data_IF_666793636158
#
_entry.id   IF_666793636158
#
_cell.length_a   1.000
_cell.length_b   1.000
_cell.length_c   1.000
_cell.angle_alpha   90.00
_cell.angle_beta   90.00
_cell.angle_gamma   90.00
#
_symmetry.space_group_name_H-M   'P 1'
#
loop_
_entity.id
_entity.type
_entity.pdbx_description
1 polymer ?
#
# COMPACT_ATOMS: atom_id res chain seq x y z
N UNK A 1 -23.26 -15.23 10.15
CA UNK A 1 -23.45 -14.68 11.61
C UNK A 1 -23.03 -15.41 12.11
N UNK A 2 -22.26 -14.04 13.54
CA UNK A 2 -21.19 -14.06 14.49
C UNK A 2 -21.75 -13.96 15.83
N UNK A 3 -21.74 -14.31 16.73
CA UNK A 3 -22.61 -14.25 18.03
C UNK A 3 -21.97 -13.57 19.14
N UNK A 4 -22.12 -12.30 19.80
CA UNK A 4 -21.34 -11.27 20.50
C UNK A 4 -21.18 -12.34 21.29
N UNK A 5 -19.81 -12.42 21.86
CA UNK A 5 -19.59 -12.49 23.38
C UNK A 5 -19.11 -11.26 24.11
N UNK A 6 -19.50 -11.86 25.59
CA UNK A 6 -19.66 -10.73 26.21
C UNK A 6 -18.33 -10.68 27.33
N UNK A 7 -17.22 -11.59 26.90
CA UNK A 7 -16.00 -11.92 27.49
C UNK A 7 -14.97 -13.44 26.89
N UNK A 8 -13.92 -12.94 27.09
CA UNK A 8 -12.91 -13.76 26.23
C UNK A 8 -11.94 -14.37 27.49
N UNK A 9 -11.24 -15.66 27.56
CA UNK A 9 -10.43 -16.45 28.26
C UNK A 9 -9.24 -16.77 27.70
N UNK A 10 -7.72 -15.87 27.56
CA UNK A 10 -6.42 -16.23 27.40
C UNK A 10 -6.35 -17.36 26.87
N UNK A 11 -6.88 -18.82 27.90
CA UNK A 11 -6.39 -19.52 26.94
C UNK A 11 -7.62 -20.33 26.16
N UNK A 12 -8.82 -19.70 25.62
CA UNK A 12 -9.47 -20.06 24.66
C UNK A 12 -9.15 -20.28 23.69
N UNK A 13 -9.39 -21.47 22.33
CA UNK A 13 -9.07 -21.97 20.95
C UNK A 13 -9.68 -20.18 20.76
N UNK A 14 -8.85 -19.88 19.30
CA UNK A 14 -8.95 -18.70 19.16
C UNK A 14 -9.20 -18.67 17.72
N UNK A 15 -9.56 -18.50 16.60
CA UNK A 15 -10.36 -18.38 14.92
C UNK A 15 -9.44 -17.03 14.65
N UNK A 16 -9.11 -16.33 15.48
CA UNK A 16 -7.93 -15.23 15.16
C UNK A 16 -8.82 -14.10 15.52
N UNK A 17 -7.73 -13.05 15.14
CA UNK A 17 -7.93 -11.55 15.90
C UNK A 17 -7.27 -10.34 14.65
N UNK A 18 -8.03 -9.80 14.31
CA UNK A 18 -8.60 -8.46 13.51
C UNK A 18 -8.08 -7.17 14.44
N UNK A 19 -7.00 -6.25 13.97
CA UNK A 19 -6.94 -5.15 14.64
C UNK A 19 -7.47 -4.11 13.39
N UNK A 20 -8.26 -3.04 13.73
CA UNK A 20 -8.49 -1.93 12.24
C UNK A 20 -8.57 -0.61 13.02
N UNK A 21 -8.55 0.42 12.03
CA UNK A 21 -9.04 1.65 12.52
C UNK A 21 -10.29 1.91 12.18
N UNK A 22 -11.29 1.82 12.91
CA UNK A 22 -12.49 2.46 12.70
C UNK A 22 -12.90 3.96 13.58
N UNK A 23 -13.66 4.78 12.91
CA UNK A 23 -14.08 5.99 13.43
C UNK A 23 -13.46 6.64 14.49
N UNK A 24 -11.83 6.78 13.86
CA UNK A 24 -10.82 7.58 14.40
C UNK A 24 -10.00 6.66 15.91
N UNK A 25 -10.77 5.24 15.99
CA UNK A 25 -10.59 4.26 17.07
C UNK A 25 -9.59 3.08 16.52
N UNK A 26 -8.85 2.87 17.49
CA UNK A 26 -8.16 1.59 17.72
C UNK A 26 -8.66 0.32 17.91
N UNK A 27 -9.48 -0.70 17.12
CA UNK A 27 -10.03 -1.71 17.69
C UNK A 27 -9.50 -2.90 17.02
N UNK A 28 -9.55 -3.85 17.96
CA UNK A 28 -9.29 -5.32 18.31
C UNK A 28 -10.75 -6.00 18.04
N UNK A 29 -10.39 -6.93 17.55
CA UNK A 29 -11.95 -8.21 17.04
C UNK A 29 -11.01 -9.85 17.37
N UNK A 30 -11.53 -10.16 18.41
CA UNK A 30 -11.03 -11.07 18.63
C UNK A 30 -12.37 -12.58 18.33
N UNK A 31 -11.91 -13.24 17.17
CA UNK A 31 -12.69 -14.69 17.10
C UNK A 31 -12.64 -16.27 17.84
N UNK A 32 -13.64 -16.37 18.84
CA UNK A 32 -13.46 -17.42 19.20
C UNK A 32 -14.40 -18.83 19.01
N UNK A 33 -14.39 -19.21 18.68
CA UNK A 33 -15.34 -21.18 18.70
C UNK A 33 -15.22 -21.20 19.58
N UNK A 34 -17.21 -21.39 20.05
CA UNK A 34 -18.13 -22.10 20.99
C UNK A 34 -19.21 -22.15 20.38
N UNK A 35 -19.41 -24.06 21.10
CA UNK A 35 -20.33 -24.79 20.44
C UNK A 35 -20.64 -24.76 18.94
N UNK A 36 -19.48 -24.81 18.50
CA UNK A 36 -19.37 -24.99 16.20
C UNK A 36 -19.43 -23.62 15.97
N UNK A 37 -19.91 -22.41 16.87
CA UNK A 37 -19.93 -21.42 16.99
C UNK A 37 -18.83 -20.03 16.81
N UNK A 38 -18.78 -19.14 15.45
CA UNK A 38 -17.86 -17.96 15.65
C UNK A 38 -18.75 -16.91 17.09
N UNK A 39 -17.93 -16.69 17.56
CA UNK A 39 -18.33 -15.54 18.83
C UNK A 39 -17.41 -14.41 18.84
N UNK A 40 -17.59 -13.43 18.55
CA UNK A 40 -16.90 -12.44 18.36
C UNK A 40 -16.76 -11.04 19.64
N UNK A 41 -15.57 -10.87 19.87
CA UNK A 41 -15.24 -10.25 20.81
C UNK A 41 -14.77 -8.92 20.34
N UNK A 42 -15.06 -7.31 20.70
CA UNK A 42 -14.08 -6.46 20.63
C UNK A 42 -13.69 -5.56 21.99
N UNK A 43 -12.62 -5.31 21.70
CA UNK A 43 -11.65 -4.48 22.63
C UNK A 43 -11.65 -2.96 21.75
N UNK A 44 -12.06 -1.90 22.60
CA UNK A 44 -11.61 -0.47 21.77
C UNK A 44 -10.46 0.15 23.13
N UNK A 45 -9.10 0.04 22.23
CA UNK A 45 -7.76 0.36 22.64
C UNK A 45 -7.43 2.00 22.88
N UNK A 46 -8.35 2.95 21.97
CA UNK A 46 -8.32 4.31 22.09
C UNK A 46 -8.52 5.03 21.02
N UNK A 47 -8.31 6.42 20.86
CA UNK A 47 -7.71 7.34 19.53
C UNK A 47 -6.59 6.30 18.71
N UNK A 48 -6.77 6.49 16.97
CA UNK A 48 -5.50 5.93 16.75
C UNK A 48 -4.24 7.12 16.60
N UNK A 49 -4.43 8.50 17.31
CA UNK A 49 -3.19 9.31 17.42
C UNK A 49 -2.48 8.28 18.53
N UNK A 50 -2.91 7.45 19.07
CA UNK A 50 -1.88 6.85 19.97
C UNK A 50 -0.83 5.64 19.78
N UNK A 51 -1.75 5.31 18.52
CA UNK A 51 -0.93 4.41 17.64
C UNK A 51 -0.42 4.95 16.08
N UNK A 52 0.71 5.68 16.39
CA UNK A 52 0.62 6.28 15.11
C UNK A 52 1.29 5.25 13.92
N UNK A 53 1.87 4.56 13.89
CA UNK A 53 3.12 3.66 13.61
C UNK A 53 2.54 2.19 13.61
N UNK A 54 1.25 2.08 13.92
CA UNK A 54 0.65 0.98 14.01
C UNK A 54 0.06 0.24 13.07
N UNK A 55 0.16 -1.16 12.35
CA UNK A 55 -0.53 -1.26 10.87
C UNK A 55 -1.78 -2.29 10.99
N UNK A 56 -2.65 -2.29 10.33
CA UNK A 56 -3.80 -3.21 10.50
C UNK A 56 -3.42 -4.19 10.03
N UNK A 57 -3.54 -5.48 11.22
CA UNK A 57 -2.92 -6.47 11.21
C UNK A 57 -4.60 -7.70 11.57
N UNK A 58 -4.37 -8.75 10.57
CA UNK A 58 -5.27 -9.71 10.70
C UNK A 58 -4.58 -11.25 10.48
N UNK A 59 -4.66 -11.66 11.74
CA UNK A 59 -4.30 -13.13 12.46
C UNK A 59 -4.82 -13.85 12.28
N UNK A 60 -4.82 -14.71 10.85
CA UNK A 60 -5.74 -16.31 11.43
C UNK A 60 -5.39 -17.25 12.13
N UNK A 61 -6.66 -17.75 12.57
CA UNK A 61 -6.05 -19.06 13.44
C UNK A 61 -7.41 -20.24 12.92
N UNK A 62 -7.41 -21.52 13.22
CA UNK A 62 -8.37 -22.12 13.39
C UNK A 62 -8.44 -22.95 14.28
N UNK A 63 -8.06 -22.32 15.71
CA UNK A 63 -8.23 -23.22 16.83
C UNK A 63 -6.90 -23.64 17.54
N UNK A 64 -5.82 -23.08 16.85
CA UNK A 64 -4.63 -23.95 16.91
C UNK A 64 -3.72 -22.63 18.00
N UNK A 65 -4.09 -21.47 18.05
CA UNK A 65 -3.40 -20.49 18.90
C UNK A 65 -4.42 -20.18 19.83
N UNK A 66 -3.95 -19.94 21.17
CA UNK A 66 -4.93 -19.46 22.09
C UNK A 66 -5.45 -17.97 22.30
N UNK A 67 -6.21 -17.16 22.48
CA UNK A 67 -6.49 -16.13 22.55
C UNK A 67 -5.36 -15.08 22.90
N UNK A 68 -4.71 -15.69 24.25
CA UNK A 68 -3.89 -14.93 25.07
C UNK A 68 -2.54 -14.49 23.72
N UNK A 69 -2.16 -16.23 23.23
CA UNK A 69 -0.88 -15.84 22.15
C UNK A 69 -1.29 -14.94 20.98
N UNK A 70 -2.59 -14.63 20.23
CA UNK A 70 -2.86 -14.29 19.01
C UNK A 70 -2.98 -12.25 19.84
N UNK A 71 -3.61 -12.44 21.20
CA UNK A 71 -3.27 -10.94 21.72
C UNK A 71 -1.73 -10.41 21.99
N UNK A 72 -1.17 -11.38 22.51
CA UNK A 72 0.42 -10.85 22.60
C UNK A 72 1.55 -10.71 21.31
N UNK A 73 0.69 -11.15 20.13
CA UNK A 73 1.28 -11.33 18.87
C UNK A 73 1.01 -9.55 18.71
N UNK A 74 -0.10 -9.16 18.65
CA UNK A 74 -1.13 -8.23 18.35
C UNK A 74 -0.32 -6.65 18.94
N UNK A 75 -0.60 -7.11 20.31
CA UNK A 75 0.41 -5.87 20.90
C UNK A 75 2.05 -5.88 20.84
N UNK A 76 2.57 -7.12 20.46
CA UNK A 76 3.73 -6.88 20.39
C UNK A 76 3.75 -6.01 18.69
N UNK A 77 3.09 -6.24 17.24
CA UNK A 77 3.08 -5.38 16.40
C UNK A 77 2.25 -4.26 16.57
N UNK A 78 1.79 -3.84 17.13
CA UNK A 78 1.18 -2.66 17.66
C UNK A 78 1.88 -1.53 18.15
N UNK A 79 2.80 -2.16 18.60
CA UNK A 79 4.47 -1.38 19.63
C UNK A 79 6.03 -1.60 18.60
N UNK A 80 5.55 -2.52 17.61
CA UNK A 80 6.59 -2.52 16.84
C UNK A 80 7.25 -1.31 15.39
N UNK A 81 7.80 -0.74 15.36
CA UNK A 81 8.39 0.06 14.54
C UNK A 81 8.52 -0.65 12.98
N UNK A 82 8.87 -2.08 12.74
CA UNK A 82 8.91 -3.14 12.07
C UNK A 82 8.27 -2.75 10.38
N UNK A 83 7.06 -2.75 10.70
CA UNK A 83 5.95 -2.41 9.74
C UNK A 83 6.10 -1.25 9.22
N UNK A 84 6.20 -0.07 10.22
CA UNK A 84 6.73 1.09 9.75
C UNK A 84 7.79 1.75 8.76
N UNK A 85 8.60 1.04 9.34
CA UNK A 85 10.27 1.33 8.73
C UNK A 85 10.02 0.86 6.71
N UNK A 86 9.31 -0.55 7.18
CA UNK A 86 9.38 -1.38 5.75
C UNK A 86 8.44 -0.45 4.63
N UNK A 87 6.98 0.29 5.05
CA UNK A 87 6.80 1.30 4.71
C UNK A 87 7.65 2.38 3.86
N UNK A 88 8.04 2.60 4.81
CA UNK A 88 9.56 4.16 4.16
C UNK A 88 9.93 3.90 3.13
N UNK A 89 11.08 2.28 3.25
CA UNK A 89 11.82 1.82 2.23
C UNK A 89 10.86 1.52 1.44
N UNK A 90 10.11 1.19 1.39
CA UNK A 90 9.55 1.04 -0.45
C UNK A 90 8.90 2.04 -0.64
N UNK A 91 8.24 3.23 -0.07
CA UNK A 91 8.04 4.21 -0.85
C UNK A 91 9.53 5.16 -0.71
N UNK A 92 10.34 5.17 -0.30
CA UNK A 92 11.57 5.78 -0.78
C UNK A 92 12.38 4.57 -2.32
N UNK A 93 12.14 3.62 -2.43
CA UNK A 93 12.24 2.90 -3.53
C UNK A 93 11.29 2.95 -4.60
N UNK A 94 10.26 3.14 -4.20
CA UNK A 94 9.70 3.62 -5.44
C UNK A 94 9.71 5.03 -6.79
N UNK A 95 10.07 4.60 -7.19
CA UNK A 95 11.03 5.76 -8.53
C UNK A 95 9.30 6.21 -9.12
N UNK A 96 8.68 5.63 -9.58
CA UNK A 96 7.35 5.35 -10.16
C UNK A 96 7.32 7.13 -10.20
N UNK A 97 6.53 7.74 -9.67
CA UNK A 97 6.60 8.82 -9.36
C UNK A 97 7.61 9.90 -10.07
N UNK A 98 8.55 9.80 -10.21
CA UNK A 98 9.85 10.11 -10.06
C UNK A 98 10.36 10.53 -11.84
N UNK A 99 9.90 9.04 -12.42
CA UNK A 99 10.03 8.75 -13.44
C UNK A 99 8.97 8.86 -14.34
N UNK A 100 7.48 8.94 -13.83
CA UNK A 100 6.78 10.03 -14.48
C UNK A 100 6.94 11.33 -14.31
N UNK A 101 7.22 11.64 -13.90
CA UNK A 101 7.79 13.43 -13.58
C UNK A 101 9.10 13.70 -15.48
N UNK A 102 9.92 13.08 -15.25
CA UNK A 102 10.95 12.69 -15.65
C UNK A 102 10.07 13.01 -17.35
N UNK A 103 9.37 11.62 -17.33
CA UNK A 103 8.74 11.59 -18.89
C UNK A 103 7.94 12.56 -19.21
N UNK A 104 6.93 13.56 -18.39
CA UNK A 104 6.19 14.53 -18.60
C UNK A 104 7.36 15.85 -18.44
N UNK A 105 8.35 15.63 -18.24
CA UNK A 105 9.27 16.97 -18.42
C UNK A 105 9.82 16.92 -19.67
N UNK A 106 10.58 15.60 -20.45
CA UNK A 106 11.11 15.27 -21.67
C UNK A 106 9.89 15.61 -22.85
N UNK A 107 8.43 15.50 -22.66
CA UNK A 107 7.20 15.78 -23.00
C UNK A 107 6.70 16.99 -23.49
N UNK A 108 7.32 17.66 -22.18
CA UNK A 108 7.02 19.28 -22.47
C UNK A 108 7.91 19.35 -23.07
N UNK A 109 9.62 19.71 -22.82
CA UNK A 109 10.77 20.16 -24.12
C UNK A 109 10.12 19.35 -25.69
N UNK A 110 9.78 18.79 -25.70
CA UNK A 110 9.50 18.25 -27.00
C UNK A 110 8.45 18.93 -27.81
N UNK A 111 7.18 19.31 -26.89
CA UNK A 111 6.24 19.68 -27.47
C UNK A 111 6.67 21.53 -27.59
N UNK A 112 7.44 21.81 -26.51
CA UNK A 112 7.80 22.94 -27.22
C UNK A 112 9.04 23.56 -28.23
N UNK A 113 9.81 22.61 -28.21
CA UNK A 113 10.97 22.53 -29.37
C UNK A 113 9.94 21.73 -31.06
N UNK A 114 8.42 21.90 -31.15
CA UNK A 114 7.98 21.66 -32.28
C UNK A 114 7.95 22.94 -33.06
N UNK A 115 8.46 22.61 -34.44
CA UNK A 115 8.43 23.39 -35.36
C UNK A 115 6.75 23.78 -35.78
N UNK A 116 6.41 25.08 -36.10
CA UNK A 116 4.90 25.25 -36.54
C UNK A 116 5.41 25.82 -37.84
N UNK A 117 4.23 24.98 -38.81
CA UNK A 117 4.46 25.83 -40.27
C UNK A 117 2.81 26.13 -40.77
N UNK A 118 2.85 26.76 -41.19
CA UNK A 118 1.37 27.37 -41.75
C UNK A 118 1.45 28.61 -42.64
N UNK A 119 0.33 28.44 -43.45
CA UNK A 119 0.50 29.84 -44.63
C UNK A 119 0.80 31.21 -44.46
N UNK A 120 0.57 31.68 -43.46
CA UNK A 120 1.96 32.60 -42.73
C UNK A 120 2.93 32.84 -42.02
N UNK A 121 3.33 31.47 -41.37
CA UNK A 121 4.39 31.56 -40.08
C UNK A 121 4.71 30.51 -40.33
N UNK A 122 6.29 30.70 -40.80
CA UNK A 122 6.84 29.06 -40.56
C UNK A 122 7.87 29.66 -39.51
N UNK A 123 7.97 29.07 -38.55
CA UNK A 123 9.24 28.84 -37.26
C UNK A 123 9.78 27.45 -37.46
N UNK A 124 11.01 27.65 -37.55
CA UNK A 124 11.70 25.94 -37.89
C UNK A 124 12.81 26.55 -36.66
N UNK A 125 13.15 25.96 -35.24
CA UNK A 125 13.93 25.94 -34.20
C UNK A 125 14.80 24.36 -34.79
N UNK A 126 16.20 24.60 -34.90
CA UNK A 126 16.72 23.66 -35.03
C UNK A 126 17.56 22.60 -34.47
N UNK A 127 17.30 22.75 -32.32
CA UNK A 127 17.88 22.15 -31.63
C UNK A 127 17.13 21.27 -30.93
N UNK A 128 16.57 19.89 -31.88
CA UNK A 128 15.86 18.81 -31.13
C UNK A 128 17.26 18.09 -30.95
N UNK A 129 17.16 17.58 -29.39
CA UNK A 129 17.99 17.12 -29.02
C UNK A 129 18.31 15.41 -29.73
N UNK A 130 19.06 15.25 -30.15
CA UNK A 130 20.15 14.06 -31.05
C UNK A 130 19.24 12.86 -30.46
N UNK A 131 19.61 12.51 -29.21
CA UNK A 131 19.46 11.37 -28.15
C UNK A 131 18.40 11.28 -28.35
N UNK A 132 17.13 12.43 -28.17
CA UNK A 132 15.45 11.84 -27.94
C UNK A 132 15.21 10.98 -30.09
N UNK A 133 15.38 11.37 -30.88
CA UNK A 133 15.85 11.10 -32.15
C UNK A 133 16.01 9.86 -32.44
N UNK A 134 17.51 9.31 -31.77
CA UNK A 134 17.88 8.09 -31.74
C UNK A 134 17.21 7.09 -30.86
N UNK A 135 16.54 7.29 -29.85
CA UNK A 135 15.65 6.80 -29.29
C UNK A 135 14.65 6.35 -29.89
N UNK A 136 13.90 7.04 -30.30
CA UNK A 136 13.04 7.05 -31.41
C UNK A 136 13.02 5.94 -32.54
N UNK A 137 14.27 6.32 -32.80
CA UNK A 137 14.74 5.37 -33.93
C UNK A 137 14.64 4.30 -33.64
N UNK A 138 15.76 3.59 -32.34
CA UNK A 138 15.69 2.49 -31.80
C UNK A 138 14.88 1.65 -31.57
N UNK A 139 13.57 2.45 -30.50
CA UNK A 139 12.53 1.88 -30.35
C UNK A 139 10.89 1.47 -31.59
N UNK A 140 11.38 2.19 -32.75
CA UNK A 140 10.70 2.12 -33.69
C UNK A 140 11.25 0.65 -34.85
N UNK A 141 12.81 0.41 -34.07
CA UNK A 141 13.54 -0.43 -35.06
C UNK A 141 12.99 -2.05 -33.87
N UNK A 142 13.04 -1.59 -32.76
CA UNK A 142 12.98 -2.58 -31.76
C UNK A 142 11.33 -3.47 -32.21
N UNK A 143 10.60 -2.59 -32.09
CA UNK A 143 8.59 -2.79 -32.24
C UNK A 143 8.64 -3.60 -33.70
N UNK A 144 9.76 -3.53 -35.10
CA UNK A 144 9.49 -4.52 -35.84
C UNK A 144 10.16 -5.37 -35.79
N UNK A 145 11.09 -5.65 -34.95
CA UNK A 145 11.67 -7.05 -34.52
C UNK A 145 10.76 -8.18 -33.69
N UNK A 146 9.89 -7.48 -33.10
CA UNK A 146 9.13 -7.80 -32.18
C UNK A 146 7.50 -8.49 -32.50
N UNK A 147 7.18 -8.48 -33.55
CA UNK A 147 6.56 -9.41 -34.53
C UNK A 147 6.97 -10.39 -35.48
#
# INVERSE_FOLDING_TARGET
MHVVADRIFPDEPCYGLMETRESGRWIQRVFVVRGGRKAKFETDFGPVSDFPNATEIIYASYGDDSVGQLQELAERDRHSDKWAKRRREMQAESTLIKDILRQEEEMMEVRRNRSHFGPLVSTQRIDFPREAVERERQDARNRRKGT
#
